data_IF_015505438694
#
_entry.id   IF_015505438694
#
_cell.length_a   1.000
_cell.length_b   1.000
_cell.length_c   1.000
_cell.angle_alpha   90.00
_cell.angle_beta   90.00
_cell.angle_gamma   90.00
#
_symmetry.space_group_name_H-M   'P 1'
#
loop_
_entity.id
_entity.type
_entity.pdbx_description
1 polymer ?
#
# COMPACT_ATOMS: atom_id res chain seq x y z
N UNK A 1 2.57 -10.71 21.63
CA UNK A 1 2.07 -11.12 20.58
C UNK A 1 3.52 -11.60 19.60
N UNK A 2 3.98 -12.09 18.89
CA UNK A 2 5.27 -12.27 17.98
C UNK A 2 5.20 -11.56 16.68
N UNK A 3 5.82 -10.99 16.49
CA UNK A 3 5.85 -10.52 14.55
C UNK A 3 6.64 -11.81 13.55
N UNK A 4 5.18 -12.23 13.31
CA UNK A 4 5.82 -13.11 12.01
C UNK A 4 6.43 -12.27 11.08
N UNK A 5 5.88 -11.37 10.49
CA UNK A 5 6.19 -11.19 9.55
C UNK A 5 7.59 -9.94 9.81
N UNK A 6 8.30 -9.93 10.48
CA UNK A 6 9.40 -9.64 10.73
C UNK A 6 10.56 -10.25 10.87
N UNK A 7 10.01 -11.81 10.86
CA UNK A 7 10.83 -12.94 10.52
C UNK A 7 11.53 -13.08 9.25
N UNK A 8 12.66 -13.75 9.26
CA UNK A 8 13.54 -13.81 8.11
C UNK A 8 13.01 -14.68 7.13
N UNK A 9 12.37 -14.31 5.62
CA UNK A 9 12.42 -15.60 4.53
C UNK A 9 12.87 -16.44 3.96
N UNK A 10 12.80 -17.76 4.41
CA UNK A 10 14.17 -18.52 3.77
C UNK A 10 13.51 -18.79 2.38
N UNK A 11 12.21 -18.67 1.90
CA UNK A 11 12.17 -18.92 0.13
C UNK A 11 12.58 -18.45 -0.45
N UNK A 12 13.41 -17.39 -0.27
CA UNK A 12 14.37 -16.68 -1.26
C UNK A 12 13.30 -15.91 -2.05
N UNK A 13 11.90 -15.73 -2.52
CA UNK A 13 11.27 -15.41 -3.51
C UNK A 13 10.99 -13.88 -3.02
N UNK A 14 11.00 -13.03 -3.91
CA UNK A 14 10.94 -11.33 -4.18
C UNK A 14 9.46 -11.64 -4.07
N UNK A 15 8.79 -10.64 -3.52
CA UNK A 15 7.07 -9.69 -4.17
C UNK A 15 7.56 -8.64 -4.32
N UNK A 16 7.28 -8.22 -5.97
CA UNK A 16 7.80 -6.71 -6.22
C UNK A 16 6.41 -6.20 -5.82
N UNK A 17 5.23 -6.30 -5.53
CA UNK A 17 4.39 -5.55 -5.16
C UNK A 17 3.28 -6.57 -4.12
N UNK A 18 3.22 -5.48 -2.53
CA UNK A 18 2.67 -6.16 -1.86
C UNK A 18 2.10 -4.78 -1.08
N UNK A 19 0.49 -5.02 -0.37
CA UNK A 19 0.35 -3.51 -0.28
C UNK A 19 -1.61 -4.35 0.03
N UNK A 20 -2.40 -2.62 -0.62
CA UNK A 20 -3.57 -2.67 -0.20
C UNK A 20 -4.39 -2.13 -1.30
N UNK A 21 -4.94 -2.94 -1.85
CA UNK A 21 -5.67 -2.18 -3.27
C UNK A 21 -7.64 -2.15 -2.89
N UNK A 22 -7.90 -1.17 -3.52
CA UNK A 22 -9.38 -0.60 -3.57
C UNK A 22 -9.26 -0.27 -2.73
N UNK A 23 -9.13 0.45 -1.64
CA UNK A 23 -9.46 1.33 -0.54
C UNK A 23 -10.09 2.64 -0.98
N UNK A 24 -11.45 2.70 -0.69
CA UNK A 24 -12.53 4.16 -0.55
C UNK A 24 -11.84 5.21 -0.46
N UNK A 25 -11.16 6.67 -0.33
CA UNK A 25 -10.71 8.00 0.30
C UNK A 25 -11.30 8.50 -0.06
N UNK A 26 -11.93 9.79 1.01
CA UNK A 26 -12.14 11.08 0.52
C UNK A 26 -11.12 11.91 0.42
N UNK A 27 -10.79 12.74 -0.88
CA UNK A 27 -9.82 13.26 -1.00
C UNK A 27 -10.46 14.88 -1.64
N UNK A 28 -9.10 15.75 -1.84
CA UNK A 28 -9.63 16.75 -2.02
C UNK A 28 -8.50 17.03 -3.97
N UNK A 29 -9.10 17.43 -4.71
CA UNK A 29 -8.16 17.80 -5.91
C UNK A 29 -8.48 19.44 -6.09
N UNK A 30 -7.16 19.31 -6.58
CA UNK A 30 -7.11 21.01 -7.34
C UNK A 30 -8.37 21.12 -8.63
N UNK A 31 -9.20 21.56 -9.05
CA UNK A 31 -9.93 21.91 -9.94
C UNK A 31 -9.76 23.66 -10.95
N UNK A 32 -9.69 23.16 -11.81
CA UNK A 32 -9.36 24.58 -12.50
C UNK A 32 -10.43 25.32 -13.05
N UNK A 33 -11.55 25.15 -12.82
CA UNK A 33 -12.40 26.61 -12.59
C UNK A 33 -12.83 26.83 -11.30
N UNK A 34 -13.41 25.76 -10.29
CA UNK A 34 -13.85 25.65 -9.05
C UNK A 34 -12.66 26.14 -8.17
N UNK A 35 -11.37 26.14 -8.51
CA UNK A 35 -10.40 25.85 -7.39
C UNK A 35 -9.85 24.59 -6.82
N UNK A 36 -10.71 24.18 -6.03
CA UNK A 36 -10.95 22.73 -5.40
C UNK A 36 -12.12 22.06 -5.82
N UNK A 37 -12.27 20.33 -5.33
CA UNK A 37 -13.39 19.15 -5.53
C UNK A 37 -12.78 18.03 -4.75
N UNK A 38 -14.04 18.52 -4.01
CA UNK A 38 -14.14 16.83 -3.14
C UNK A 38 -14.73 15.64 -4.15
N UNK A 39 -14.19 14.55 -3.60
CA UNK A 39 -14.46 13.41 -4.06
C UNK A 39 -13.74 12.32 -3.68
N UNK A 40 -14.26 11.05 -3.31
CA UNK A 40 -13.75 9.35 -3.19
C UNK A 40 -12.78 8.91 -4.55
N UNK A 41 -11.95 8.46 -3.57
CA UNK A 41 -11.05 8.20 -4.51
C UNK A 41 -11.07 6.32 -4.29
N UNK A 42 -10.33 6.00 -5.60
CA UNK A 42 -9.65 4.46 -5.13
C UNK A 42 -8.46 4.22 -5.24
N UNK A 43 -7.74 3.96 -4.00
CA UNK A 43 -6.48 4.47 -4.19
C UNK A 43 -5.66 2.63 -3.75
N UNK A 44 -4.83 2.87 -4.50
CA UNK A 44 -3.97 1.57 -4.22
C UNK A 44 -2.19 1.78 -3.92
N UNK A 45 -1.87 0.94 -2.53
CA UNK A 45 -0.95 1.77 -2.13
C UNK A 45 0.30 0.22 -2.10
N UNK A 46 1.37 0.18 -2.42
CA UNK A 46 2.26 -0.98 -2.70
C UNK A 46 3.74 -0.65 -2.47
N UNK A 47 4.45 -1.87 -1.64
CA UNK A 47 5.99 -1.58 -1.63
C UNK A 47 6.57 -3.07 -2.10
N UNK A 48 7.60 -2.79 -2.70
CA UNK A 48 8.64 -3.58 -2.34
C UNK A 48 8.36 -4.68 -1.70
N UNK A 49 8.99 -5.66 -1.45
CA UNK A 49 9.30 -6.81 -0.49
C UNK A 49 10.78 -7.78 -0.85
N UNK A 50 11.37 -7.16 -0.65
CA UNK A 50 12.39 -7.72 -0.08
C UNK A 50 12.90 -9.39 0.27
N UNK A 51 13.03 -10.27 -0.05
CA UNK A 51 13.12 -11.94 0.04
C UNK A 51 13.82 -11.91 1.45
N UNK A 52 14.20 -10.79 2.40
CA UNK A 52 14.62 -11.33 3.61
C UNK A 52 13.23 -11.11 4.15
N UNK A 53 12.39 -10.36 3.87
CA UNK A 53 11.45 -10.26 4.78
C UNK A 53 10.36 -10.96 4.92
N UNK A 54 9.38 -11.69 5.93
CA UNK A 54 7.97 -12.48 5.35
C UNK A 54 7.07 -11.74 4.88
N UNK A 55 6.63 -10.79 5.08
CA UNK A 55 5.93 -9.69 4.93
C UNK A 55 6.01 -8.32 5.21
N UNK A 56 5.12 -7.43 4.92
CA UNK A 56 4.75 -6.31 5.15
C UNK A 56 3.50 -5.96 6.22
N UNK A 57 3.72 -4.78 6.77
CA UNK A 57 2.68 -4.10 7.33
C UNK A 57 2.01 -3.02 6.92
N UNK A 58 0.39 -3.51 6.93
CA UNK A 58 -0.27 -3.06 6.49
C UNK A 58 -1.31 -2.16 7.38
#
# INVERSE_FOLDING_TARGET
MEDIQGRTDQRGVPIDRVGIREIKYPITVLDREMGSQSTIASINMYVDLSPRFKGTHM
#
